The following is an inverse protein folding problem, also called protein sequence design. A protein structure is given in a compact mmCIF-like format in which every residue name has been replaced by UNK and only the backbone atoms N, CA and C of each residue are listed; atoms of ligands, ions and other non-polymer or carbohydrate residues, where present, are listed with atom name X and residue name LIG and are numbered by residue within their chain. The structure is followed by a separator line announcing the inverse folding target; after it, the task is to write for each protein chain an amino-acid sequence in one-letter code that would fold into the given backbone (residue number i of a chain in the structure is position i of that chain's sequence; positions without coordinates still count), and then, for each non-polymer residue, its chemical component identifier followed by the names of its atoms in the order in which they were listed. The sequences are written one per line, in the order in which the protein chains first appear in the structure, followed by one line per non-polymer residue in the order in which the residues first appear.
data_IF_261360174153
#
_entry.id   IF_261360174153
#
_cell.length_a   1.000
_cell.length_b   1.000
_cell.length_c   1.000
_cell.angle_alpha   90.00
_cell.angle_beta   90.00
_cell.angle_gamma   90.00
#
_symmetry.space_group_name_H-M   'P 1'
#
loop_
_entity.id
_entity.type
_entity.pdbx_description
1 polymer ?
#
# COMPACT_ATOMS: atom_id res chain seq x y z
N UNK A 1 -18.28 -7.71 -8.95
CA UNK A 1 -18.74 -7.69 -7.99
C UNK A 1 -18.91 -5.77 -7.79
N UNK A 2 -19.82 -5.40 -6.62
CA UNK A 2 -19.69 -3.81 -6.42
C UNK A 2 -18.54 -3.83 -6.00
N UNK A 3 -18.36 -2.42 -6.69
CA UNK A 3 -16.77 -1.54 -6.00
C UNK A 3 -17.23 -1.22 -4.51
N UNK A 4 -18.45 -1.14 -4.20
CA UNK A 4 -18.78 -0.55 -2.75
C UNK A 4 -18.61 -1.87 -1.84
N UNK A 5 -19.08 -3.51 -2.10
CA UNK A 5 -18.65 -4.64 -1.31
C UNK A 5 -17.22 -4.74 -1.33
N UNK A 6 -16.31 -4.47 -2.52
CA UNK A 6 -15.12 -4.57 -2.34
C UNK A 6 -14.36 -3.29 -1.41
N UNK A 7 -14.78 -1.86 -1.16
CA UNK A 7 -14.01 -1.32 -0.16
C UNK A 7 -15.01 -1.56 1.01
N UNK A 8 -15.87 -2.14 1.45
CA UNK A 8 -16.55 -2.52 2.89
C UNK A 8 -16.06 -3.75 3.27
N UNK A 9 -15.05 -4.57 2.55
CA UNK A 9 -14.28 -5.91 2.85
C UNK A 9 -13.23 -5.16 3.39
N UNK A 10 -12.53 -4.68 2.39
CA UNK A 10 -10.89 -3.92 2.61
C UNK A 10 -11.30 -3.05 4.06
N UNK A 11 -12.26 -2.56 4.58
CA UNK A 11 -12.68 -1.77 5.81
C UNK A 11 -12.71 -2.90 6.94
N UNK A 12 -13.23 -4.23 6.60
CA UNK A 12 -13.46 -4.89 7.74
C UNK A 12 -12.28 -5.57 8.11
N UNK A 13 -10.94 -6.07 7.12
CA UNK A 13 -9.99 -6.15 6.88
C UNK A 13 -9.39 -5.24 7.64
N UNK A 14 -9.57 -4.41 7.31
CA UNK A 14 -8.59 -2.87 8.46
C UNK A 14 -8.88 -2.78 9.83
N UNK A 15 -10.33 -3.33 9.99
CA UNK A 15 -10.56 -2.97 11.04
C UNK A 15 -10.13 -4.19 12.56
N UNK A 16 -9.69 -5.54 11.65
CA UNK A 16 -9.00 -6.06 12.82
C UNK A 16 -7.58 -6.54 12.79
N UNK A 17 -6.86 -5.76 11.16
CA UNK A 17 -5.70 -5.32 11.70
C UNK A 17 -5.13 -4.35 12.25
N UNK A 18 -5.82 -3.42 12.33
CA UNK A 18 -5.88 -2.46 14.02
C UNK A 18 -6.50 -2.60 15.15
N UNK A 19 -6.44 -3.73 15.52
CA UNK A 19 -7.56 -4.24 16.47
C UNK A 19 -6.18 -4.41 18.11
N UNK A 20 -6.06 -4.33 18.92
CA UNK A 20 -5.55 -3.65 19.97
C UNK A 20 -4.44 -5.23 20.11
N UNK A 21 -5.05 -6.31 19.70
CA UNK A 21 -4.65 -7.23 19.34
C UNK A 21 -4.51 -8.25 18.10
N UNK A 22 -4.11 -8.21 17.00
CA UNK A 22 -4.33 -8.73 15.86
C UNK A 22 -4.16 -9.97 15.86
N UNK A 23 -5.33 -10.33 15.09
CA UNK A 23 -5.45 -11.93 14.70
C UNK A 23 -4.72 -11.75 13.61
N UNK A 24 -3.67 -12.28 13.24
CA UNK A 24 -3.36 -12.57 11.48
C UNK A 24 -3.73 -13.61 10.90
N UNK A 25 -4.01 -14.91 11.60
CA UNK A 25 -4.85 -15.63 10.91
C UNK A 25 -6.13 -15.30 10.35
N UNK A 26 -7.07 -14.49 11.03
CA UNK A 26 -8.68 -13.95 10.57
C UNK A 26 -7.83 -12.88 9.57
N UNK A 27 -6.99 -11.73 9.39
CA UNK A 27 -6.77 -11.12 8.81
C UNK A 27 -6.11 -11.89 7.35
N UNK A 28 -5.36 -12.82 7.21
CA UNK A 28 -4.91 -13.71 5.99
C UNK A 28 -5.88 -14.43 5.50
N UNK A 29 -6.50 -15.03 6.46
CA UNK A 29 -7.90 -15.84 5.91
C UNK A 29 -8.79 -14.75 5.11
N UNK A 30 -9.19 -13.57 5.23
CA UNK A 30 -10.31 -12.47 5.02
C UNK A 30 -9.36 -11.78 3.85
N UNK A 31 -7.84 -11.64 3.56
CA UNK A 31 -7.56 -11.43 2.55
C UNK A 31 -7.88 -12.44 0.98
N UNK A 32 -6.84 -13.59 1.29
CA UNK A 32 -7.53 -14.89 0.79
C UNK A 32 -9.01 -14.81 0.35
N UNK A 33 -9.27 -14.95 1.11
CA UNK A 33 -11.27 -14.57 0.46
C UNK A 33 -11.44 -13.88 -0.04
N UNK A 34 -11.08 -12.24 -0.45
CA UNK A 34 -11.13 -11.18 -1.15
C UNK A 34 -10.28 -11.51 -2.34
N UNK A 35 -9.22 -11.77 -2.35
CA UNK A 35 -8.27 -12.22 -3.41
C UNK A 35 -8.47 -13.04 -4.26
N UNK A 36 -9.41 -14.39 -3.88
CA UNK A 36 -9.94 -15.41 -4.47
C UNK A 36 -11.30 -15.12 -5.51
N UNK A 37 -12.26 -13.85 -4.89
CA UNK A 37 -13.33 -13.88 -5.13
C UNK A 37 -13.28 -12.22 -6.66
N UNK A 38 -11.81 -11.29 -5.94
CA UNK A 38 -11.43 -10.88 -7.06
C UNK A 38 -11.02 -11.21 -8.64
N UNK A 39 -10.45 -12.14 -8.57
CA UNK A 39 -9.65 -13.31 -9.03
C UNK A 39 -10.82 -13.81 -10.13
N UNK A 40 -11.53 -14.69 -9.56
CA UNK A 40 -13.14 -14.91 -10.16
C UNK A 40 -13.87 -14.06 -10.95
N UNK A 41 -14.15 -12.75 -10.34
CA UNK A 41 -14.45 -12.11 -11.15
C UNK A 41 -13.97 -11.08 -12.17
N UNK A 42 -12.88 -11.69 -12.26
CA UNK A 42 -11.67 -10.99 -13.84
C UNK A 42 -11.88 -9.36 -14.22
N UNK A 43 -11.82 -8.62 -12.48
CA UNK A 43 -11.73 -7.47 -11.98
C UNK A 43 -10.58 -6.98 -12.30
N UNK A 44 -9.99 -5.93 -12.58
CA UNK A 44 -8.65 -5.58 -12.49
C UNK A 44 -8.66 -4.41 -11.35
N UNK A 45 -7.47 -5.02 -10.84
CA UNK A 45 -7.37 -4.22 -9.03
C UNK A 45 -6.27 -3.37 -9.14
N UNK A 46 -6.24 -2.26 -8.02
CA UNK A 46 -4.85 -1.05 -7.98
C UNK A 46 -4.37 -1.83 -6.95
N UNK A 47 -3.00 -2.09 -8.06
CA UNK A 47 -2.03 -2.39 -7.40
C UNK A 47 -1.40 -2.61 -5.90
N UNK A 48 -1.66 -1.25 -5.26
CA UNK A 48 -1.92 -1.18 -3.92
C UNK A 48 -3.13 -2.07 -3.02
N UNK A 49 -3.99 -2.53 -3.64
CA UNK A 49 -5.04 -3.36 -3.51
C UNK A 49 -4.19 -4.90 -3.62
N UNK A 50 -3.86 -5.28 -4.80
CA UNK A 50 -3.27 -6.25 -4.95
C UNK A 50 -1.75 -6.93 -3.78
N UNK A 51 -1.53 -5.76 -3.55
CA UNK A 51 -0.26 -5.98 -2.43
C UNK A 51 -1.01 -6.44 -0.99
N UNK A 52 -1.75 -5.36 -0.92
CA UNK A 52 -2.64 -5.31 0.59
C UNK A 52 -3.25 -7.04 0.65
N UNK A 53 -3.96 -6.86 0.21
CA UNK A 53 -4.25 -8.84 0.18
C UNK A 53 -3.12 -9.94 -0.15
N UNK A 54 -2.13 -9.64 -0.79
CA UNK A 54 -0.74 -10.90 -1.00
C UNK A 54 0.04 -10.58 0.59
N UNK A 55 0.03 -9.56 0.95
CA UNK A 55 1.51 -9.14 1.81
C UNK A 55 0.75 -9.16 3.46
N UNK A 56 -0.07 -9.78 3.90
CA UNK A 56 -0.58 -10.08 5.22
C UNK A 56 0.82 -10.37 6.75
N UNK A 57 1.64 -11.59 5.31
CA UNK A 57 2.92 -11.99 6.61
C UNK A 57 4.06 -11.20 6.34
N UNK A 58 4.20 -10.35 5.44
CA UNK A 58 4.94 -8.98 5.26
C UNK A 58 4.71 -7.85 6.56
N UNK A 59 2.97 -7.68 6.60
CA UNK A 59 2.73 -6.50 7.32
C UNK A 59 2.57 -6.90 9.02
N UNK A 60 2.30 -8.34 9.06
CA UNK A 60 3.09 -9.13 10.64
C UNK A 60 4.45 -8.50 10.89
N UNK A 61 5.25 -8.79 10.05
CA UNK A 61 6.73 -8.94 10.33
C UNK A 61 6.96 -7.31 10.46
N UNK A 62 7.05 -6.31 9.71
CA UNK A 62 6.95 -5.22 9.39
C UNK A 62 5.98 -4.04 9.63
N UNK A 63 6.05 -3.57 11.13
CA UNK A 63 5.72 -2.82 11.50
C UNK A 63 5.49 -1.22 10.25
N UNK A 64 6.08 -0.92 9.61
CA UNK A 64 6.95 0.29 9.01
C UNK A 64 6.13 0.36 7.75
N UNK A 65 6.20 -1.12 6.96
CA UNK A 65 5.68 -1.98 5.85
C UNK A 65 4.17 -2.07 5.89
N UNK A 66 4.05 -2.15 6.86
CA UNK A 66 2.11 -2.63 7.60
C UNK A 66 1.61 -1.10 7.55
N UNK A 67 1.96 -0.09 8.14
CA UNK A 67 1.56 1.26 8.37
C UNK A 67 1.72 2.13 7.27
N UNK A 68 2.47 2.04 6.50
CA UNK A 68 2.45 2.56 5.29
C UNK A 68 0.92 1.83 4.56
N UNK A 69 0.89 0.48 4.34
CA UNK A 69 -0.21 -0.13 3.55
C UNK A 69 -1.65 0.49 3.88
N UNK A 70 -1.79 0.28 5.36
CA UNK A 70 -2.76 0.91 5.82
C UNK A 70 -3.40 2.06 5.68
N UNK A 71 -2.02 2.72 5.79
CA UNK A 71 -2.34 4.54 5.27
C UNK A 71 -2.80 4.51 3.91
N UNK A 72 -2.40 3.79 3.23
CA UNK A 72 -2.67 3.47 1.40
C UNK A 72 -4.20 3.67 1.47
N UNK A 73 -4.45 2.30 2.08
CA UNK A 73 -6.11 2.03 1.92
C UNK A 73 -6.53 2.53 2.49
N UNK A 74 -6.78 3.18 4.10
CA UNK A 74 -7.30 4.39 4.34
C UNK A 74 -7.83 5.49 3.64
N UNK A 75 -6.54 5.94 2.41
CA UNK A 75 -6.60 6.69 1.49
C UNK A 75 -7.35 6.39 0.46
N UNK A 76 -7.67 5.08 -0.17
CA UNK A 76 -8.10 4.98 -0.79
C UNK A 76 -9.74 4.87 -0.68
N UNK A 77 -10.05 4.05 0.24
CA UNK A 77 -11.28 3.84 0.58
C UNK A 77 -12.01 5.31 1.30
N UNK A 78 -11.31 6.22 1.44
CA UNK A 78 -12.12 7.60 1.53
C UNK A 78 -12.07 8.60 0.23
N UNK A 79 -10.71 8.63 -0.76
CA UNK A 79 -11.21 9.04 -2.29
C UNK A 79 -11.96 8.32 -3.28
N UNK A 80 -11.43 6.81 -3.22
CA UNK A 80 -11.80 6.20 -3.88
C UNK A 80 -10.35 6.33 -5.26
N UNK A 81 -9.24 7.33 -4.57
CA UNK A 81 -8.38 7.48 -5.89
C UNK A 81 -7.23 7.06 -5.43
N UNK A 82 -6.54 6.38 -5.76
CA UNK A 82 -4.87 5.79 -5.45
C UNK A 82 -3.53 6.71 -6.26
N UNK A 83 -2.77 6.21 -5.38
CA UNK A 83 -1.13 6.74 -6.17
C UNK A 83 -0.62 5.58 -6.30
N UNK A 84 -0.28 5.14 -7.36
CA UNK A 84 0.86 4.12 -7.94
C UNK A 84 2.35 4.27 -7.50
N UNK A 85 2.46 5.35 -7.14
CA UNK A 85 3.89 5.46 -7.37
C UNK A 85 4.66 6.45 -6.13
N UNK A 86 5.40 6.29 -5.96
CA UNK A 86 6.41 6.55 -4.63
C UNK A 86 6.34 8.21 -4.51
N UNK A 87 5.46 8.74 -4.05
CA UNK A 87 5.92 10.03 -3.45
C UNK A 87 7.04 10.15 -3.50
N UNK A 88 8.26 9.91 -3.74
CA UNK A 88 9.45 11.07 -3.38
C UNK A 88 9.57 12.01 -2.85
N UNK A 89 10.01 12.14 -1.56
CA UNK A 89 10.27 13.35 -0.93
C UNK A 89 10.73 14.09 -2.40
N UNK A 90 10.06 15.74 -2.62
CA UNK A 90 10.77 16.15 -3.58
C UNK A 90 12.47 16.79 -3.20
N UNK A 91 12.70 16.73 -2.15
CA UNK A 91 13.95 17.10 -1.41
C UNK A 91 14.85 15.96 -1.71
N UNK A 92 14.95 14.66 -2.20
CA UNK A 92 15.49 13.96 -2.60
C UNK A 92 16.12 13.99 -4.28
N UNK A 93 14.97 14.70 -5.38
CA UNK A 93 15.65 15.02 -6.16
C UNK A 93 16.34 16.64 -6.76
N UNK A 94 16.03 17.11 -5.07
CA UNK A 94 17.14 18.52 -4.80
C UNK A 94 18.74 18.04 -4.80
N UNK A 95 18.30 17.12 -3.83
CA UNK A 95 19.75 16.58 -3.94
C UNK A 95 20.52 16.19 -4.70
N UNK A 96 20.19 15.60 -5.41
CA UNK A 96 20.75 14.83 -6.60
C UNK A 96 20.88 15.64 -7.88
N UNK A 97 20.30 17.11 -8.03
CA UNK A 97 21.12 18.15 -8.69
C UNK A 97 22.27 18.95 -8.14
N UNK A 98 22.23 19.16 -6.68
CA UNK A 98 23.24 19.06 -5.71
C UNK A 98 24.46 18.74 -6.07
N UNK A 99 24.21 17.01 -5.87
CA UNK A 99 25.82 16.36 -6.28
C UNK A 99 26.05 16.54 -7.88
N UNK A 100 25.32 16.34 -8.79
CA UNK A 100 25.91 16.18 -10.17
C UNK A 100 26.12 17.74 -10.37
N UNK A 101 25.69 18.97 -10.20
CA UNK A 101 26.46 20.38 -10.05
C UNK A 101 27.36 20.03 -9.23
N UNK A 102 27.67 19.86 -8.05
CA UNK A 102 29.13 19.84 -7.49
C UNK A 102 30.10 19.52 -7.78
N UNK A 103 29.96 17.69 -8.55
CA UNK A 103 30.65 17.10 -9.86
C UNK A 103 31.41 17.65 -10.62
N UNK A 104 30.44 18.28 -11.19
CA UNK A 104 30.86 19.31 -13.04
C UNK A 104 31.21 20.63 -12.15
N UNK A 105 31.29 21.31 -10.92
CA UNK A 105 31.94 22.12 -10.77
C UNK A 105 33.72 21.67 -10.22
N UNK A 106 33.89 20.72 -9.90
CA UNK A 106 34.92 19.99 -9.69
C UNK A 106 35.34 19.55 -10.32
N UNK A 107 35.19 19.35 -11.69
CA UNK A 107 36.01 18.76 -12.99
C UNK A 107 36.47 19.96 -13.82
N UNK A 108 36.21 21.03 -13.59
CA UNK A 108 36.20 21.94 -14.62
C UNK A 108 37.04 23.56 -13.65
N UNK A 109 37.26 23.20 -12.48
CA UNK A 109 37.95 23.90 -11.54
C UNK A 109 39.70 23.39 -11.54
#
# INVERSE_FOLDING_TARGET
MALSDIQGRLAAILVVEEASSVDWSTVDRLCDELDRELDASGEDVPEIMAHFLSDSDIRARDARYGDAQRDAIRTYLKTGDYFDGVALPWWDCLALLVVAGGVVVWAVA
#
